data_IF_032073467977
#
_entry.id   IF_032073467977
#
_cell.length_a   1.000
_cell.length_b   1.000
_cell.length_c   1.000
_cell.angle_alpha   90.00
_cell.angle_beta   90.00
_cell.angle_gamma   90.00
#
_symmetry.space_group_name_H-M   'P 1'
#
loop_
_entity.id
_entity.type
_entity.pdbx_description
1 polymer ?
#
# COMPACT_ATOMS: atom_id res chain seq x y z
N UNK A 1 8.44 7.33 47.56
CA UNK A 1 8.28 6.67 46.85
C UNK A 1 8.87 6.97 45.55
N UNK A 2 9.29 7.35 44.82
CA UNK A 2 9.85 8.17 43.73
C UNK A 2 9.23 7.71 42.19
N UNK A 3 8.76 7.91 41.56
CA UNK A 3 8.01 7.76 40.43
C UNK A 3 8.86 8.24 39.26
N UNK A 4 9.78 7.18 38.98
CA UNK A 4 10.63 7.32 37.74
C UNK A 4 9.75 7.73 36.21
N UNK A 5 9.40 8.55 35.68
CA UNK A 5 8.99 8.77 34.68
C UNK A 5 10.32 8.45 33.65
N UNK A 6 10.28 6.86 33.06
CA UNK A 6 11.32 6.30 31.86
C UNK A 6 10.56 7.41 30.68
N UNK A 7 11.06 8.62 30.33
CA UNK A 7 10.86 8.94 29.11
C UNK A 7 11.93 7.79 28.27
N UNK A 8 11.11 7.31 27.54
CA UNK A 8 11.82 6.29 26.10
C UNK A 8 12.21 7.42 25.14
N UNK A 9 13.49 7.83 25.14
CA UNK A 9 14.03 8.48 24.33
C UNK A 9 13.98 7.53 22.97
N UNK A 10 12.99 7.37 22.18
CA UNK A 10 12.74 6.24 20.85
C UNK A 10 14.16 6.45 20.56
N UNK A 11 14.80 6.15 19.64
CA UNK A 11 16.45 6.30 19.13
C UNK A 11 14.99 6.69 17.46
N UNK A 12 15.72 7.24 16.69
CA UNK A 12 15.04 7.97 16.00
C UNK A 12 14.94 6.95 14.51
N UNK A 13 13.52 7.05 14.40
CA UNK A 13 13.65 5.54 13.62
C UNK A 13 13.46 6.42 12.30
N UNK A 14 14.26 5.77 11.30
CA UNK A 14 14.40 6.06 10.11
C UNK A 14 13.53 5.07 8.90
N UNK A 15 13.20 4.71 9.02
CA UNK A 15 11.93 3.86 7.92
C UNK A 15 11.21 4.77 7.04
N UNK A 16 11.48 5.14 5.99
CA UNK A 16 10.74 5.76 5.41
C UNK A 16 9.48 5.07 5.01
N UNK A 17 9.39 4.08 4.36
CA UNK A 17 8.52 3.05 4.52
C UNK A 17 8.48 1.63 4.94
N UNK A 18 7.10 1.40 5.38
CA UNK A 18 6.26 -0.19 5.71
C UNK A 18 6.00 -0.78 4.67
N UNK A 19 6.35 -1.86 4.21
CA UNK A 19 5.79 -2.40 3.29
C UNK A 19 4.96 -3.42 3.93
N UNK A 20 4.17 -4.10 2.88
CA UNK A 20 3.46 -5.49 3.31
C UNK A 20 3.42 -6.15 4.25
N UNK A 21 3.22 -6.21 5.32
CA UNK A 21 3.22 -7.14 6.20
C UNK A 21 1.90 -7.43 7.06
N UNK A 22 1.41 -9.10 7.04
CA UNK A 22 -0.01 -9.38 7.56
C UNK A 22 0.06 -9.09 9.34
N UNK A 23 0.74 -9.39 10.03
CA UNK A 23 1.28 -9.23 11.00
C UNK A 23 1.25 -8.31 11.54
N UNK A 24 1.97 -7.00 11.12
CA UNK A 24 1.90 -5.64 11.09
C UNK A 24 0.59 -5.30 11.33
N UNK A 25 -0.21 -5.70 10.24
CA UNK A 25 -1.46 -4.84 9.30
C UNK A 25 -2.40 -5.49 10.61
N UNK A 26 -2.35 -6.66 11.02
CA UNK A 26 -3.49 -6.60 12.04
C UNK A 26 -3.30 -6.47 13.13
N UNK A 27 -1.77 -6.19 13.53
CA UNK A 27 -1.75 -5.29 14.96
C UNK A 27 -1.61 -3.83 15.13
N UNK A 28 -1.53 -3.41 13.73
CA UNK A 28 -2.22 -2.26 13.49
C UNK A 28 -3.44 -1.65 13.68
N UNK A 29 -4.38 -2.96 12.91
CA UNK A 29 -5.93 -2.97 12.59
C UNK A 29 -6.19 -3.30 14.02
N UNK A 30 -6.32 -4.02 15.11
CA UNK A 30 -6.50 -4.24 16.22
C UNK A 30 -6.44 -3.23 17.11
N UNK A 31 -5.53 -2.43 17.15
CA UNK A 31 -5.30 -0.98 18.06
C UNK A 31 -6.28 0.27 16.93
N UNK A 32 -6.49 0.41 16.23
CA UNK A 32 -7.47 1.39 15.64
C UNK A 32 -8.78 0.99 15.40
N UNK A 33 -9.17 -0.98 15.84
CA UNK A 33 -10.58 -1.03 16.09
C UNK A 33 -10.65 -0.63 17.60
N UNK A 34 -9.84 -0.67 18.90
CA UNK A 34 -9.62 -0.48 20.01
C UNK A 34 -9.55 0.88 20.30
N UNK A 35 -10.02 2.08 19.28
CA UNK A 35 -9.59 3.09 19.66
C UNK A 35 -8.40 3.63 19.91
N UNK A 36 -7.24 3.16 19.99
CA UNK A 36 -5.85 3.39 20.31
C UNK A 36 -4.91 4.01 19.73
N UNK A 37 -5.22 3.46 18.49
CA UNK A 37 -4.61 5.02 17.50
C UNK A 37 -4.99 4.91 16.57
N UNK A 38 -5.33 5.96 15.49
CA UNK A 38 -5.94 6.32 14.02
C UNK A 38 -4.71 6.41 12.84
N UNK A 39 -4.65 5.12 12.37
CA UNK A 39 -4.24 5.30 11.37
C UNK A 39 -4.69 4.82 10.04
N UNK A 40 -4.75 5.16 9.04
CA UNK A 40 -5.13 4.25 7.62
C UNK A 40 -4.58 3.04 7.44
N UNK A 41 -5.05 2.19 7.53
CA UNK A 41 -4.55 0.85 6.59
C UNK A 41 -4.99 0.02 5.78
N UNK A 42 -5.41 0.91 4.57
CA UNK A 42 -6.26 0.45 3.72
C UNK A 42 -5.14 0.93 2.18
N UNK A 43 -3.73 1.66 2.45
CA UNK A 43 -3.34 2.06 1.77
C UNK A 43 -1.78 1.75 2.02
N UNK A 44 -1.00 0.84 1.41
CA UNK A 44 0.01 0.29 0.95
C UNK A 44 0.93 0.60 -0.03
N UNK A 45 2.22 0.86 0.49
CA UNK A 45 3.04 1.05 1.71
C UNK A 45 3.15 1.97 2.69
N UNK A 46 3.03 1.75 4.05
CA UNK A 46 3.00 2.87 4.83
C UNK A 46 3.49 3.75 5.06
N UNK A 47 3.41 5.16 5.08
CA UNK A 47 4.75 5.91 5.53
C UNK A 47 5.68 5.18 7.02
N UNK A 48 6.39 5.58 7.28
CA UNK A 48 7.02 5.06 8.83
C UNK A 48 6.85 5.97 9.57
N UNK A 49 7.07 7.67 9.15
CA UNK A 49 6.61 8.80 9.70
C UNK A 49 5.29 9.30 9.96
N UNK A 50 4.07 8.54 9.12
CA UNK A 50 2.80 8.65 10.28
C UNK A 50 2.73 7.02 10.52
N UNK A 51 3.01 6.22 10.69
CA UNK A 51 2.93 4.80 11.52
C UNK A 51 3.79 5.79 13.46
N UNK A 52 5.02 5.85 13.34
CA UNK A 52 5.68 6.54 14.09
C UNK A 52 4.69 7.51 14.97
N UNK A 53 4.12 8.69 14.15
CA UNK A 53 2.69 9.40 14.33
C UNK A 53 1.81 8.88 15.23
N UNK A 54 1.32 7.81 14.74
CA UNK A 54 0.37 7.34 15.00
C UNK A 54 0.55 6.48 16.51
N UNK A 55 1.55 6.19 16.81
CA UNK A 55 2.12 5.11 17.61
C UNK A 55 2.13 5.94 18.58
N UNK A 56 2.43 7.18 18.32
CA UNK A 56 2.84 8.16 19.48
C UNK A 56 2.23 9.32 20.31
N UNK A 57 1.26 8.43 19.51
CA UNK A 57 -0.27 9.47 19.95
C UNK A 57 -1.10 8.20 20.94
N UNK A 58 -0.47 7.23 20.87
CA UNK A 58 -1.71 6.03 21.13
C UNK A 58 -2.01 6.33 22.58
N UNK A 59 -3.37 5.95 22.48
CA UNK A 59 -4.37 6.29 23.87
C UNK A 59 -4.34 4.74 24.70
N UNK A 60 -3.15 4.39 25.38
CA UNK A 60 -3.13 3.38 26.40
C UNK A 60 -4.40 2.77 27.26
N UNK A 61 -4.69 1.99 27.50
CA UNK A 61 -5.79 2.09 28.75
C UNK A 61 -5.42 0.45 29.44
N UNK A 62 -4.45 -0.14 28.87
CA UNK A 62 -4.45 -1.59 29.19
C UNK A 62 -3.88 -2.34 28.74
N UNK A 63 -2.76 -3.21 29.83
CA UNK A 63 -1.64 -3.66 29.47
C UNK A 63 -1.66 -5.02 28.07
N UNK A 64 -2.83 -5.30 27.22
CA UNK A 64 -3.07 -5.77 26.19
C UNK A 64 -2.31 -4.92 25.26
N UNK A 65 -2.88 -3.83 25.33
CA UNK A 65 -2.75 -2.55 23.98
C UNK A 65 -1.72 -2.15 24.17
N UNK A 66 -1.14 -1.76 25.48
CA UNK A 66 0.69 -2.18 25.56
C UNK A 66 1.18 -3.02 24.64
N UNK A 67 1.12 -4.11 25.44
CA UNK A 67 1.69 -5.15 24.75
C UNK A 67 1.60 -5.09 23.22
N UNK A 68 1.04 -4.84 22.16
CA UNK A 68 0.30 -4.85 20.90
C UNK A 68 1.07 -3.61 20.09
N UNK A 69 1.16 -2.77 20.99
CA UNK A 69 2.17 -1.91 20.57
C UNK A 69 3.46 -2.17 20.64
N UNK A 70 3.94 -2.56 21.80
CA UNK A 70 5.41 -3.00 21.93
C UNK A 70 5.51 -4.51 20.52
N UNK A 71 4.96 -5.28 20.61
CA UNK A 71 4.89 -6.06 18.82
C UNK A 71 5.21 -5.44 17.88
N UNK A 72 4.11 -3.88 17.55
CA UNK A 72 4.68 -3.29 16.49
C UNK A 72 5.85 -2.31 15.79
N UNK A 73 6.14 -1.75 17.36
CA UNK A 73 7.27 -1.46 17.47
C UNK A 73 8.38 -2.17 17.23
N UNK A 74 8.38 -3.51 18.16
CA UNK A 74 9.79 -4.64 17.81
C UNK A 74 9.91 -5.30 16.35
N UNK A 75 8.11 -5.11 15.38
CA UNK A 75 8.83 -5.95 14.19
C UNK A 75 9.05 -4.60 13.33
N UNK A 76 9.05 -3.65 13.12
CA UNK A 76 9.28 -1.94 12.92
C UNK A 76 10.85 -2.33 12.84
N UNK A 77 11.17 -2.28 14.37
CA UNK A 77 12.58 -2.17 14.69
C UNK A 77 13.43 -3.87 14.21
N UNK A 78 12.66 -4.57 13.77
CA UNK A 78 13.39 -5.84 13.15
C UNK A 78 13.35 -5.37 11.64
N UNK A 79 12.68 -5.19 11.22
CA UNK A 79 12.11 -4.47 9.66
C UNK A 79 13.33 -3.98 9.42
N UNK A 80 13.48 -3.16 10.23
CA UNK A 80 15.40 -2.17 10.08
C UNK A 80 16.18 -2.40 10.49
N UNK A 81 16.70 -3.65 11.13
CA UNK A 81 17.75 -4.59 10.93
C UNK A 81 18.55 -4.23 9.31
N UNK A 82 19.70 -3.65 9.60
CA UNK A 82 20.70 -2.76 8.32
C UNK A 82 21.02 -4.42 7.57
N UNK A 83 20.94 -5.40 8.44
CA UNK A 83 21.53 -6.77 7.45
C UNK A 83 20.18 -8.14 7.50
N UNK A 84 19.64 -8.39 6.58
CA UNK A 84 18.88 -9.39 7.32
C UNK A 84 18.91 -11.14 6.31
N UNK A 85 18.32 -11.81 7.04
CA UNK A 85 18.81 -12.87 6.23
C UNK A 85 17.08 -13.88 6.08
N UNK A 86 16.55 -14.19 4.77
CA UNK A 86 15.57 -15.02 5.00
C UNK A 86 15.60 -15.80 3.81
N UNK A 87 14.95 -17.01 4.15
CA UNK A 87 15.22 -18.28 4.09
C UNK A 87 13.43 -18.89 3.90
N UNK A 88 12.86 -19.15 3.10
CA UNK A 88 11.30 -20.55 2.82
C UNK A 88 11.67 -21.32 2.30
N UNK A 89 10.91 -22.42 2.56
CA UNK A 89 10.77 -23.77 2.04
C UNK A 89 9.39 -24.05 1.88
N UNK A 90 8.76 -24.63 1.10
CA UNK A 90 7.23 -25.59 1.22
C UNK A 90 7.35 -26.74 0.36
N UNK A 91 6.28 -27.61 1.05
CA UNK A 91 6.64 -29.06 0.68
C UNK A 91 5.62 -29.05 -0.67
N UNK A 92 4.43 -28.44 -0.80
CA UNK A 92 3.81 -27.81 -1.87
C UNK A 92 3.62 -26.45 -2.20
N UNK A 93 3.18 -26.06 -3.65
CA UNK A 93 3.25 -25.08 -3.86
C UNK A 93 1.62 -24.44 -3.70
N UNK A 94 1.30 -23.30 -2.36
CA UNK A 94 0.10 -22.70 -1.89
C UNK A 94 -0.68 -22.53 -3.13
N UNK A 95 -1.75 -22.81 -3.73
CA UNK A 95 -2.53 -22.65 -4.66
C UNK A 95 -3.65 -20.77 -4.51
N UNK A 96 -3.72 -19.64 -5.42
CA UNK A 96 -4.10 -18.85 -5.43
C UNK A 96 -5.42 -19.19 -5.08
N UNK A 97 -6.44 -18.23 -4.37
CA UNK A 97 -5.48 -16.63 -3.57
C UNK A 97 -4.60 -16.64 -2.91
N UNK A 98 -3.76 -15.75 -2.63
CA UNK A 98 -2.83 -15.43 -1.44
C UNK A 98 -3.41 -14.27 -0.95
N UNK A 99 -3.26 -14.46 0.56
CA UNK A 99 -3.78 -13.23 1.34
C UNK A 99 -2.74 -11.88 1.19
N UNK A 100 -3.38 -10.83 1.93
CA UNK A 100 -2.39 -9.53 2.21
C UNK A 100 -1.18 -10.02 2.62
N UNK A 101 0.20 -9.54 2.20
CA UNK A 101 1.61 -9.60 2.63
C UNK A 101 1.80 -11.01 2.59
N UNK A 102 1.27 -11.88 1.87
CA UNK A 102 2.50 -13.38 1.47
C UNK A 102 2.74 -12.86 0.76
N UNK A 103 4.47 -13.44 0.88
CA UNK A 103 5.54 -13.11 -0.09
C UNK A 103 6.34 -13.78 -0.44
N UNK A 104 5.48 -15.21 -0.78
CA UNK A 104 5.88 -16.01 -1.08
C UNK A 104 5.32 -16.34 -2.02
N UNK A 105 6.30 -16.43 -3.21
CA UNK A 105 6.06 -16.48 -4.64
C UNK A 105 6.65 -17.59 -5.16
N UNK A 106 7.57 -18.59 -4.64
CA UNK A 106 8.39 -19.66 -4.86
C UNK A 106 8.18 -20.87 -3.99
N UNK A 107 8.25 -21.93 -4.36
CA UNK A 107 9.02 -23.12 -3.18
C UNK A 107 9.44 -23.03 -2.27
N UNK A 108 10.74 -22.35 -3.09
CA UNK A 108 11.92 -22.22 -2.11
C UNK A 108 12.53 -20.85 -2.37
N UNK A 109 12.48 -20.42 -1.74
CA UNK A 109 13.17 -18.61 -1.48
C UNK A 109 14.30 -18.43 -0.47
N UNK A 110 15.21 -17.71 -0.96
CA UNK A 110 16.38 -17.25 -0.10
C UNK A 110 16.48 -15.70 -0.77
N UNK A 111 16.40 -14.93 0.49
CA UNK A 111 16.66 -13.35 0.20
C UNK A 111 17.92 -13.24 1.44
N UNK A 112 18.95 -11.93 0.39
CA UNK A 112 19.64 -10.84 1.52
C UNK A 112 19.14 -9.57 1.38
N UNK A 113 18.75 -9.18 2.33
CA UNK A 113 18.49 -7.98 2.44
C UNK A 113 19.45 -6.45 2.95
N UNK A 114 19.42 -5.98 2.58
CA UNK A 114 20.33 -4.64 3.26
C UNK A 114 19.73 -3.83 3.27
N UNK A 115 19.37 -2.63 4.34
CA UNK A 115 18.61 -1.46 5.16
C UNK A 115 19.45 -0.17 5.68
N UNK A 116 19.14 0.63 4.76
CA UNK A 116 20.01 1.97 5.37
C UNK A 116 18.84 3.11 5.30
N UNK A 117 18.95 3.85 5.91
CA UNK A 117 18.03 5.43 6.05
C UNK A 117 17.99 6.60 7.06
N UNK A 118 17.73 7.54 7.03
CA UNK A 118 17.48 8.72 7.49
C UNK A 118 16.45 9.50 7.75
N UNK A 119 16.08 10.53 8.80
CA UNK A 119 15.23 10.65 8.39
C UNK A 119 14.80 11.41 7.31
N UNK A 120 15.58 11.61 5.96
CA UNK A 120 14.99 12.28 4.27
C UNK A 120 15.24 11.46 3.60
N UNK A 121 15.57 10.13 3.80
CA UNK A 121 16.03 9.32 3.28
C UNK A 121 15.88 7.82 3.55
N UNK A 122 15.42 6.75 2.56
CA UNK A 122 15.53 5.68 3.18
C UNK A 122 15.91 4.71 1.63
N UNK A 123 16.88 3.22 1.96
CA UNK A 123 16.42 2.37 0.95
C UNK A 123 17.22 1.13 1.66
N UNK A 124 16.52 0.17 0.79
CA UNK A 124 16.35 -1.26 0.62
C UNK A 124 16.49 -1.78 -0.63
N UNK A 125 18.02 -2.73 -0.18
CA UNK A 125 18.21 -3.70 -1.30
C UNK A 125 18.12 -4.76 -1.05
N UNK A 126 17.21 -5.44 -1.30
CA UNK A 126 16.43 -7.24 -1.44
C UNK A 126 17.20 -7.76 -2.65
N UNK A 127 18.03 -8.61 -2.37
CA UNK A 127 18.44 -9.65 -4.03
C UNK A 127 17.85 -11.09 -2.97
N UNK A 128 16.54 -11.50 -3.66
CA UNK A 128 15.81 -12.85 -3.89
C UNK A 128 16.32 -13.52 -4.89
N UNK A 129 16.75 -15.34 -4.38
CA UNK A 129 16.76 -16.62 -5.37
C UNK A 129 15.61 -17.38 -5.13
N UNK A 130 15.35 -17.69 -6.43
CA UNK A 130 13.85 -18.51 -6.10
C UNK A 130 14.09 -19.68 -6.99
N UNK A 131 13.34 -20.71 -6.78
CA UNK A 131 13.18 -22.32 -7.47
C UNK A 131 11.56 -22.67 -7.51
N UNK A 132 11.28 -23.05 -8.35
CA UNK A 132 10.02 -23.40 -8.58
C UNK A 132 8.65 -22.17 -8.18
N UNK A 133 9.04 -21.46 -8.90
CA UNK A 133 7.58 -19.93 -9.00
C UNK A 133 6.36 -20.50 -9.43
N UNK A 134 6.01 -19.80 -8.32
CA UNK A 134 4.51 -20.16 -9.15
C UNK A 134 4.06 -18.99 -9.59
N UNK A 135 4.69 -17.45 -9.51
CA UNK A 135 4.47 -16.74 -10.38
C UNK A 135 5.72 -16.75 -11.42
N UNK A 136 5.23 -16.70 -12.73
CA UNK A 136 6.69 -16.75 -13.35
C UNK A 136 7.58 -15.33 -13.64
N UNK A 137 8.90 -15.74 -13.68
CA UNK A 137 9.95 -14.46 -13.68
C UNK A 137 10.87 -15.54 -14.84
N UNK A 138 11.24 -14.40 -15.57
CA UNK A 138 12.28 -14.79 -16.68
C UNK A 138 13.51 -14.97 -15.95
N UNK A 139 13.88 -14.56 -14.44
CA UNK A 139 14.68 -15.20 -13.90
C UNK A 139 14.99 -15.58 -12.49
N UNK A 140 16.10 -16.44 -12.04
CA UNK A 140 15.67 -17.08 -10.66
C UNK A 140 15.89 -16.07 -9.54
N UNK A 141 16.88 -15.12 -9.85
CA UNK A 141 17.37 -13.59 -8.83
C UNK A 141 16.46 -12.76 -9.37
N UNK A 142 16.16 -12.02 -8.33
CA UNK A 142 15.06 -10.53 -8.80
C UNK A 142 15.62 -9.82 -7.73
N UNK A 143 15.13 -7.81 -7.54
CA UNK A 143 15.35 -7.55 -6.69
C UNK A 143 14.10 -7.59 -5.99
N UNK A 144 13.00 -7.94 -6.12
CA UNK A 144 11.72 -7.74 -5.64
C UNK A 144 11.90 -6.81 -4.23
N UNK A 145 11.23 -5.74 -3.76
CA UNK A 145 10.60 -5.21 -2.86
C UNK A 145 12.14 -4.07 -2.17
N UNK A 146 13.56 -4.29 -3.64
CA UNK A 146 13.81 -3.06 -3.26
C UNK A 146 13.63 -1.56 -4.10
N UNK A 147 13.84 -0.65 -3.17
CA UNK A 147 13.90 0.76 -3.22
C UNK A 147 14.59 1.62 -3.07
N UNK A 148 14.81 2.67 -3.60
CA UNK A 148 15.16 4.09 -3.13
C UNK A 148 13.85 5.26 -2.98
N UNK A 149 14.04 6.29 -1.88
CA UNK A 149 12.98 6.41 -1.55
C UNK A 149 14.33 8.53 -0.84
N UNK A 150 13.48 9.54 -1.24
CA UNK A 150 14.08 10.60 -0.35
C UNK A 150 12.09 11.19 -0.18
N UNK A 151 12.62 11.97 1.53
CA UNK A 151 11.49 12.79 1.58
C UNK A 151 11.96 14.38 1.51
N UNK A 152 10.88 15.08 0.55
CA UNK A 152 10.65 16.08 0.69
C UNK A 152 9.83 16.92 0.75
N UNK A 153 9.14 18.19 1.73
CA UNK A 153 8.04 18.55 1.99
C UNK A 153 6.84 17.90 2.49
N UNK A 154 7.12 17.30 3.17
CA UNK A 154 6.15 16.02 3.47
C UNK A 154 5.53 14.96 2.36
N UNK A 155 6.58 14.60 1.30
CA UNK A 155 6.28 14.01 0.48
C UNK A 155 7.31 12.72 0.20
N UNK A 156 7.45 11.89 0.11
CA UNK A 156 8.43 10.43 0.15
C UNK A 156 8.53 10.16 -1.56
N UNK A 157 9.21 10.42 -2.48
CA UNK A 157 9.88 9.97 -3.40
C UNK A 157 10.35 9.00 -3.69
N UNK A 158 9.66 7.65 -4.16
CA UNK A 158 10.02 6.44 -4.27
C UNK A 158 10.64 5.68 -5.09
N UNK A 159 11.63 5.11 -5.49
CA UNK A 159 11.74 4.43 -6.86
C UNK A 159 12.12 3.09 -6.52
N UNK A 160 11.41 1.79 -7.13
CA UNK A 160 11.66 0.56 -7.22
C UNK A 160 10.84 -0.65 -7.50
N UNK A 161 10.80 -1.80 -7.00
CA UNK A 161 10.13 -2.57 -6.72
C UNK A 161 9.21 -3.14 -5.58
N UNK A 162 8.55 -2.10 -5.57
CA UNK A 162 7.45 -2.17 -4.16
C UNK A 162 6.39 -3.14 -4.33
N UNK A 163 5.68 -3.67 -3.39
CA UNK A 163 4.20 -4.25 -3.22
C UNK A 163 3.55 -3.26 -2.62
N UNK A 164 2.44 -3.63 -3.47
CA UNK A 164 1.49 -2.09 -2.80
C UNK A 164 -0.02 -2.79 -2.68
N UNK A 165 -0.92 -2.34 -1.50
CA UNK A 165 -2.24 -2.64 -1.48
C UNK A 165 -3.49 -1.67 -1.32
N UNK A 166 -4.01 -1.55 -1.98
CA UNK A 166 -5.17 -0.41 -2.31
C UNK A 166 -6.62 -1.51 -1.83
N UNK A 167 -7.33 -0.69 -0.83
CA UNK A 167 -8.13 -1.16 -0.27
C UNK A 167 -8.02 -1.52 1.42
N UNK A 168 -9.32 -1.57 2.02
CA UNK A 168 -9.82 -2.30 3.37
C UNK A 168 -9.87 -3.74 3.37
N UNK A 169 -9.60 -4.24 2.18
CA UNK A 169 -9.97 -6.16 2.23
C UNK A 169 -8.75 -7.06 2.96
N UNK A 170 -9.25 -8.12 3.66
CA UNK A 170 -8.24 -8.65 4.01
C UNK A 170 -7.57 -10.20 2.97
N UNK A 171 -8.45 -10.73 1.95
CA UNK A 171 -8.28 -11.51 1.44
C UNK A 171 -7.97 -10.67 -0.16
N UNK A 172 -7.68 -9.62 -0.69
CA UNK A 172 -7.40 -8.98 -1.35
C UNK A 172 -7.94 -7.54 -2.13
N UNK A 173 -6.85 -7.20 -2.91
CA UNK A 173 -7.76 -5.76 -3.30
C UNK A 173 -8.10 -5.78 -4.74
N UNK A 174 -9.43 -5.22 -5.21
CA UNK A 174 -9.73 -5.43 -6.24
C UNK A 174 -9.29 -5.04 -7.52
N UNK A 175 -8.56 -3.51 -7.01
CA UNK A 175 -7.68 -2.84 -8.00
C UNK A 175 -5.93 -3.06 -8.14
N UNK A 176 -5.22 -2.89 -6.52
CA UNK A 176 -4.42 -3.18 -7.10
C UNK A 176 -3.78 -4.40 -5.37
N UNK A 177 -3.51 -5.37 -5.33
CA UNK A 177 -2.80 -5.91 -4.55
C UNK A 177 -1.67 -6.66 -4.54
N UNK A 178 -1.51 -7.57 -3.73
CA UNK A 178 0.12 -8.43 -3.61
C UNK A 178 0.34 -9.63 -4.19
N UNK A 179 -1.13 -9.84 -4.76
CA UNK A 179 -0.91 -11.54 -5.45
C UNK A 179 -0.25 -11.83 -6.66
N UNK A 180 0.72 -10.13 -7.24
CA UNK A 180 1.52 -10.30 -8.30
C UNK A 180 2.30 -9.95 -7.91
N UNK A 181 3.85 -9.96 -8.90
CA UNK A 181 5.36 -9.63 -8.87
C UNK A 181 5.00 -7.87 -9.20
N UNK A 182 5.32 -7.28 -7.96
CA UNK A 182 5.17 -5.69 -7.99
C UNK A 182 6.32 -5.23 -9.08
N UNK A 183 5.66 -4.15 -9.90
CA UNK A 183 6.01 -3.75 -11.22
C UNK A 183 7.05 -2.50 -10.68
N UNK A 184 8.03 -2.67 -11.23
CA UNK A 184 9.21 -1.59 -11.45
C UNK A 184 8.73 -0.20 -11.72
N UNK A 185 8.86 0.89 -10.63
CA UNK A 185 8.08 2.13 -10.79
C UNK A 185 8.29 3.27 -9.75
N UNK A 186 8.03 3.97 -10.44
CA UNK A 186 8.13 5.55 -8.94
C UNK A 186 6.44 5.45 -8.44
N UNK A 187 6.63 5.59 -7.22
CA UNK A 187 5.00 5.95 -6.39
C UNK A 187 5.79 7.54 -5.65
N UNK A 188 4.91 8.38 -5.23
CA UNK A 188 4.74 9.63 -4.54
C UNK A 188 3.62 8.81 -3.32
N UNK A 189 3.62 9.31 -2.17
CA UNK A 189 3.29 9.38 -0.97
C UNK A 189 3.33 10.71 0.00
N UNK A 190 2.52 10.51 1.00
CA UNK A 190 2.84 11.79 1.61
C UNK A 190 2.97 10.74 2.98
N UNK A 191 4.58 11.44 3.62
CA UNK A 191 5.08 11.03 4.92
C UNK A 191 3.89 11.11 5.97
N UNK A 192 3.46 12.17 6.56
CA UNK A 192 2.61 12.51 7.29
C UNK A 192 0.95 13.05 6.87
N UNK A 193 -0.06 12.20 7.73
CA UNK A 193 -1.46 12.41 6.83
C UNK A 193 -2.15 13.33 7.53
N UNK A 194 -1.54 14.52 8.04
CA UNK A 194 -2.41 15.49 8.64
C UNK A 194 -3.43 15.73 7.91
N UNK A 195 -4.85 16.29 9.05
CA UNK A 195 -5.77 16.90 8.18
C UNK A 195 -5.08 18.75 7.48
N UNK A 196 -5.86 19.28 6.33
CA UNK A 196 -5.54 20.25 5.85
C UNK A 196 -5.35 21.89 7.31
N UNK A 197 -4.63 22.42 6.98
CA UNK A 197 -4.49 23.57 8.06
C UNK A 197 -5.72 24.61 8.21
N UNK A 198 -5.89 24.41 6.27
CA UNK A 198 -6.92 25.35 5.65
C UNK A 198 -8.34 25.29 7.01
N UNK A 199 -9.37 26.11 7.02
CA UNK A 199 -10.68 25.96 7.49
C UNK A 199 -11.51 25.52 6.58
N UNK A 200 -11.30 25.84 5.16
CA UNK A 200 -12.31 25.26 3.94
C UNK A 200 -12.23 23.68 3.89
N UNK A 201 -10.67 23.40 4.08
CA UNK A 201 -10.76 21.79 3.86
C UNK A 201 -10.85 20.73 5.07
N UNK A 202 -10.38 21.61 6.16
CA UNK A 202 -10.24 20.78 7.30
C UNK A 202 -11.16 19.72 7.60
N UNK A 203 -11.91 19.79 7.08
CA UNK A 203 -13.52 18.83 7.65
C UNK A 203 -12.90 17.68 6.50
N UNK A 204 -12.08 17.81 5.54
CA UNK A 204 -11.68 16.24 5.36
C UNK A 204 -11.09 15.69 6.43
N UNK A 205 -10.30 16.06 7.11
CA UNK A 205 -9.58 14.99 8.10
C UNK A 205 -8.46 14.60 7.74
N UNK A 206 -7.82 13.65 8.37
CA UNK A 206 -6.22 13.09 7.79
C UNK A 206 -6.81 12.71 6.48
N UNK A 207 -5.71 12.54 5.80
CA UNK A 207 -5.56 11.82 4.20
C UNK A 207 -4.79 11.35 3.99
N UNK A 208 -4.89 10.83 2.69
CA UNK A 208 -3.52 10.28 1.82
C UNK A 208 -3.85 10.22 0.31
N UNK A 209 -2.39 10.57 -0.49
CA UNK A 209 -2.44 9.92 -1.47
C UNK A 209 -1.56 9.14 -1.44
N UNK A 210 -1.79 8.22 -2.80
CA UNK A 210 -0.39 7.51 -3.55
C UNK A 210 -0.50 7.22 -5.07
N UNK A 211 0.23 8.16 -6.01
CA UNK A 211 0.60 7.79 -6.80
C UNK A 211 1.44 7.42 -7.70
N UNK A 212 1.93 6.48 -8.76
CA UNK A 212 2.17 5.39 -9.20
C UNK A 212 2.35 5.56 -10.55
N UNK A 213 3.74 5.39 -11.08
CA UNK A 213 3.66 5.06 -12.76
C UNK A 213 5.22 4.30 -12.50
N UNK A 214 4.73 3.03 -13.64
CA UNK A 214 5.62 1.65 -13.31
C UNK A 214 5.58 1.21 -15.00
N UNK A 215 6.50 0.27 -15.25
CA UNK A 215 5.86 -0.75 -16.64
C UNK A 215 6.19 -1.98 -16.46
N UNK A 216 5.36 -2.45 -17.04
CA UNK A 216 4.86 -4.01 -16.86
C UNK A 216 5.85 -4.57 -17.47
N UNK A 217 6.80 -5.67 -16.71
CA UNK A 217 7.10 -6.76 -17.20
C UNK A 217 7.06 -8.11 -17.49
N UNK A 218 7.03 -8.65 -18.73
CA UNK A 218 7.01 -10.11 -19.21
C UNK A 218 5.08 -9.96 -19.87
N UNK A 219 4.93 -9.03 -20.40
CA UNK A 219 3.48 -8.64 -20.91
C UNK A 219 3.00 -8.46 -21.93
N UNK A 220 3.46 -10.29 -22.78
CA UNK A 220 3.46 -10.42 -23.95
C UNK A 220 2.35 -9.39 -25.06
N UNK A 221 1.05 -9.66 -24.30
CA UNK A 221 -0.06 -8.65 -25.17
C UNK A 221 0.58 -7.24 -25.97
N UNK A 222 0.81 -6.62 -25.51
CA UNK A 222 1.78 -4.95 -24.94
C UNK A 222 2.84 -5.61 -24.21
N UNK A 223 3.85 -5.64 -24.98
CA UNK A 223 5.34 -5.38 -24.50
C UNK A 223 5.50 -4.06 -24.10
N UNK A 224 6.07 -3.60 -22.40
CA UNK A 224 6.20 -2.67 -22.14
C UNK A 224 5.23 -1.72 -21.74
N UNK A 225 4.04 -2.03 -21.49
CA UNK A 225 3.02 -1.32 -21.28
C UNK A 225 3.22 -0.79 -19.69
N UNK A 226 2.46 0.56 -19.83
CA UNK A 226 2.89 1.23 -17.88
C UNK A 226 1.45 1.03 -17.61
N UNK A 227 2.02 0.71 -16.48
CA UNK A 227 0.65 1.14 -15.09
C UNK A 227 0.86 1.96 -14.56
N UNK A 228 0.26 2.88 -14.42
CA UNK A 228 -0.58 4.76 -13.97
C UNK A 228 -1.74 4.31 -12.76
N UNK A 229 -1.36 4.70 -11.83
CA UNK A 229 -2.25 4.70 -10.63
C UNK A 229 -2.19 5.78 -9.73
N UNK A 230 -3.73 5.94 -9.25
CA UNK A 230 -3.84 7.15 -8.37
C UNK A 230 -4.80 6.62 -7.18
N UNK A 231 -4.34 6.60 -6.00
CA UNK A 231 -5.39 6.39 -4.85
C UNK A 231 -5.56 7.81 -3.96
N UNK A 232 -6.57 8.28 -3.44
CA UNK A 232 -6.68 9.13 -2.23
C UNK A 232 -7.60 8.37 -0.77
N UNK A 233 -7.00 8.67 0.03
CA UNK A 233 -7.87 8.67 1.21
C UNK A 233 -8.41 9.40 2.02
N UNK A 234 -9.25 9.58 2.67
CA UNK A 234 -9.63 10.72 3.97
C UNK A 234 -10.57 9.81 4.82
N UNK A 235 -10.38 10.84 6.34
CA UNK A 235 -10.86 10.37 7.36
C UNK A 235 -11.52 11.23 7.59
N UNK A 236 -12.68 12.01 7.32
CA UNK A 236 -13.50 13.23 7.62
C UNK A 236 -14.31 12.81 9.37
N UNK A 237 -14.26 11.84 9.16
CA UNK A 237 -14.53 11.42 10.90
C UNK A 237 -13.99 10.32 11.39
N UNK A 238 -13.49 10.74 13.03
CA UNK A 238 -13.08 9.26 13.42
C UNK A 238 -12.96 7.47 13.30
N UNK A 239 -14.26 7.67 13.06
CA UNK A 239 -14.91 6.05 12.47
C UNK A 239 -15.35 6.10 11.31
N UNK A 240 -14.69 6.91 10.24
CA UNK A 240 -14.76 6.85 8.75
C UNK A 240 -13.95 7.10 7.85
N UNK A 241 -13.59 6.12 7.90
CA UNK A 241 -12.44 6.08 5.82
C UNK A 241 -13.13 5.86 4.64
N UNK A 242 -12.94 6.90 3.95
CA UNK A 242 -13.13 7.04 2.65
C UNK A 242 -11.89 6.55 1.72
N UNK A 243 -11.93 6.03 0.82
CA UNK A 243 -10.73 5.54 -0.32
C UNK A 243 -11.49 5.66 -1.92
N UNK A 244 -11.11 6.06 -2.59
CA UNK A 244 -11.37 6.69 -4.27
C UNK A 244 -9.75 6.36 -5.23
N UNK A 245 -9.92 5.14 -5.81
CA UNK A 245 -8.65 4.75 -6.32
C UNK A 245 -8.89 4.41 -8.07
N UNK A 246 -8.17 4.80 -8.92
CA UNK A 246 -8.04 4.50 -10.55
C UNK A 246 -6.44 3.66 -10.89
N UNK A 247 -6.62 3.25 -11.42
CA UNK A 247 -5.19 2.78 -12.37
C UNK A 247 -5.64 2.57 -13.98
N UNK A 248 -4.65 2.52 -14.58
CA UNK A 248 -4.70 3.08 -16.17
C UNK A 248 -3.40 2.29 -16.62
N UNK A 249 -3.90 1.47 -17.25
CA UNK A 249 -2.55 0.61 -18.52
C UNK A 249 -3.08 1.08 -19.60
N UNK A 250 -1.84 1.69 -20.02
CA UNK A 250 -1.13 2.74 -21.06
C UNK A 250 -0.26 2.30 -21.81
N UNK A 251 0.21 2.85 -22.97
CA UNK A 251 1.13 2.91 -23.86
C UNK A 251 1.79 1.64 -24.29
N UNK A 252 3.05 1.31 -24.06
CA UNK A 252 4.18 0.18 -25.00
C UNK A 252 4.16 0.12 -26.24
N UNK A 253 4.26 -1.06 -26.95
CA UNK A 253 4.95 -0.95 -28.21
C UNK A 253 3.64 -1.44 -28.70
N UNK A 254 4.13 -0.38 -30.27
CA UNK A 254 2.37 0.37 -30.70
C UNK A 254 1.42 0.69 -30.50
N UNK A 255 1.55 1.48 -29.46
CA UNK A 255 0.65 2.45 -28.40
C UNK A 255 1.04 3.75 -28.51
N UNK A 256 0.55 4.73 -28.64
CA UNK A 256 0.66 6.16 -28.35
C UNK A 256 1.90 6.16 -26.75
N UNK A 257 2.77 7.17 -26.92
CA UNK A 257 3.20 7.31 -25.15
C UNK A 257 3.76 8.49 -24.85
N UNK A 258 2.99 9.56 -25.68
CA UNK A 258 2.89 11.17 -25.30
C UNK A 258 2.04 11.48 -24.02
N UNK A 259 2.81 12.69 -23.86
CA UNK A 259 2.15 12.73 -22.55
C UNK A 259 0.75 13.39 -22.58
N UNK A 260 0.40 14.02 -24.37
CA UNK A 260 -1.05 14.51 -24.26
C UNK A 260 -2.04 12.92 -24.77
N UNK A 261 -1.37 11.61 -24.93
CA UNK A 261 -2.05 10.31 -24.89
C UNK A 261 -2.39 10.11 -23.16
N UNK A 262 -1.13 10.68 -22.83
CA UNK A 262 -1.59 9.74 -21.34
C UNK A 262 -2.63 10.62 -20.56
N UNK A 263 -2.60 12.32 -20.96
CA UNK A 263 -3.62 12.99 -20.48
C UNK A 263 -5.25 12.76 -21.00
N UNK A 264 -5.67 12.15 -22.11
CA UNK A 264 -6.35 11.94 -23.02
C UNK A 264 -6.80 10.60 -22.00
N UNK A 265 -5.98 10.01 -21.69
CA UNK A 265 -6.55 8.49 -20.82
C UNK A 265 -6.75 9.01 -19.41
N UNK A 266 -6.05 9.85 -19.15
CA UNK A 266 -6.76 10.09 -17.42
C UNK A 266 -7.86 10.82 -17.69
N UNK A 267 -8.15 11.81 -18.39
CA UNK A 267 -9.06 12.23 -18.54
C UNK A 267 -10.63 11.20 -19.37
N UNK A 268 -10.37 10.24 -19.61
CA UNK A 268 -11.05 9.26 -20.03
C UNK A 268 -11.78 9.75 -21.57
N UNK A 269 -11.14 10.63 -21.91
CA UNK A 269 -11.97 11.53 -23.22
C UNK A 269 -11.72 11.21 -24.80
N UNK A 270 -11.18 9.82 -24.94
CA UNK A 270 -11.59 9.06 -25.88
C UNK A 270 -11.85 7.36 -25.72
N UNK A 271 -12.07 7.03 -24.16
CA UNK A 271 -12.48 5.70 -24.19
C UNK A 271 -14.03 5.60 -24.75
N UNK A 272 -14.52 4.23 -25.22
CA UNK A 272 -15.40 3.60 -25.95
C UNK A 272 -15.27 4.12 -27.57
N UNK A 273 -14.42 3.92 -28.01
CA UNK A 273 -14.27 3.24 -29.71
C UNK A 273 -15.01 4.14 -31.01
N UNK A 274 -15.31 5.33 -30.09
CA UNK A 274 -15.47 6.50 -31.66
C UNK A 274 -14.92 6.79 -32.76
N UNK A 275 -13.86 6.44 -32.93
CA UNK A 275 -12.79 6.91 -33.68
C UNK A 275 -12.59 5.30 -34.90
N UNK A 276 -12.75 4.40 -34.44
CA UNK A 276 -12.44 3.26 -35.01
C UNK A 276 -10.86 2.54 -35.17
N UNK A 277 -10.52 3.71 -34.09
CA UNK A 277 -8.82 3.29 -33.64
C UNK A 277 -9.36 2.31 -32.57
N UNK A 278 -7.65 1.59 -31.81
CA UNK A 278 -7.75 0.39 -30.47
C UNK A 278 -8.17 1.33 -28.87
N UNK A 279 -8.81 1.38 -28.91
CA UNK A 279 -8.53 2.53 -27.60
C UNK A 279 -7.82 2.30 -26.81
N UNK A 280 -7.04 2.97 -26.46
CA UNK A 280 -5.63 4.09 -25.92
C UNK A 280 -5.13 3.51 -24.94
N UNK A 281 -6.01 3.02 -23.66
CA UNK A 281 -6.05 3.13 -22.71
C UNK A 281 -7.08 1.26 -21.99
N UNK A 282 -6.89 0.88 -20.81
CA UNK A 282 -7.51 -0.20 -20.44
C UNK A 282 -7.32 0.71 -19.00
N UNK A 283 -8.63 0.44 -18.47
CA UNK A 283 -8.87 1.21 -16.86
C UNK A 283 -9.95 0.44 -15.76
N UNK A 284 -9.53 0.61 -14.49
CA UNK A 284 -9.92 0.33 -13.73
C UNK A 284 -10.78 1.42 -12.85
N UNK A 285 -11.49 1.71 -11.58
CA UNK A 285 -11.90 3.19 -10.50
C UNK A 285 -12.62 1.86 -9.54
N UNK A 286 -12.94 2.23 -8.77
CA UNK A 286 -13.38 1.99 -7.49
C UNK A 286 -13.68 3.32 -6.35
N UNK A 287 -14.62 2.86 -5.31
CA UNK A 287 -14.31 3.62 -4.40
C UNK A 287 -14.21 2.52 -3.21
N UNK A 288 -14.09 2.82 -2.21
CA UNK A 288 -13.65 2.08 -0.77
C UNK A 288 -14.59 2.59 0.64
N UNK A 289 -14.75 1.68 1.55
CA UNK A 289 -15.05 2.57 2.94
C UNK A 289 -14.46 1.33 3.80
N UNK A 290 -14.37 2.51 5.16
CA UNK A 290 -14.00 1.35 6.56
C UNK A 290 -15.01 2.22 7.62
N UNK A 291 -15.42 1.50 8.55
CA UNK A 291 -15.88 2.46 9.27
C UNK A 291 -15.81 1.15 10.80
N UNK A 292 -15.34 1.87 11.50
CA UNK A 292 -14.61 1.76 12.97
C UNK A 292 -15.61 2.34 14.23
N UNK A 293 -16.52 1.24 14.38
CA UNK A 293 -17.40 1.35 15.97
C UNK A 293 -17.25 1.65 17.07
N UNK A 294 -15.94 1.27 17.51
CA UNK A 294 -15.73 1.82 18.77
C UNK A 294 -16.05 3.04 19.44
N UNK A 295 -15.56 4.11 18.89
CA UNK A 295 -15.67 5.83 18.96
C UNK A 295 -17.49 5.79 18.87
N UNK A 296 -18.05 5.12 18.20
CA UNK A 296 -20.00 5.13 18.38
C UNK A 296 -20.47 4.27 19.83
N UNK A 297 -19.71 2.65 19.59
CA UNK A 297 -20.50 1.85 20.55
C UNK A 297 -19.35 1.19 21.49
N UNK A 298 -18.71 1.47 21.85
CA UNK A 298 -17.57 0.93 22.61
C UNK A 298 -17.24 -0.74 22.01
N UNK A 299 -17.93 -0.56 20.82
CA UNK A 299 -17.70 -1.90 20.33
C UNK A 299 -16.37 -1.86 19.46
N UNK A 300 -15.32 -3.08 19.58
CA UNK A 300 -14.25 -3.37 19.23
C UNK A 300 -14.41 -4.01 17.17
N UNK A 301 -15.08 -3.29 16.92
CA UNK A 301 -15.15 -4.13 15.66
C UNK A 301 -14.94 -2.76 14.37
N UNK A 302 -14.59 -3.41 13.12
CA UNK A 302 -14.39 -2.63 11.88
C UNK A 302 -15.51 -3.41 10.98
N UNK A 303 -15.69 -2.18 10.27
CA UNK A 303 -16.73 -2.83 8.78
C UNK A 303 -16.26 -2.37 7.69
N UNK A 304 -15.89 -2.65 6.53
CA UNK A 304 -15.54 -2.28 5.47
C UNK A 304 -16.04 -2.82 4.08
N UNK A 305 -15.99 -2.08 2.67
CA UNK A 305 -16.55 -2.38 1.63
C UNK A 305 -15.57 -2.22 0.74
N UNK A 306 -15.40 -2.28 -0.68
CA UNK A 306 -14.77 -2.10 -1.64
C UNK A 306 -15.45 -2.05 -2.91
N UNK A 307 -15.47 -1.54 -3.98
CA UNK A 307 -16.27 -1.36 -5.13
C UNK A 307 -15.35 -1.02 -6.35
N UNK A 308 -14.92 -1.89 -7.25
CA UNK A 308 -14.43 -1.71 -8.14
C UNK A 308 -14.83 -2.08 -9.66
N UNK A 309 -14.78 -0.94 -10.96
CA UNK A 309 -15.44 -1.56 -12.12
C UNK A 309 -14.22 -0.94 -13.11
N UNK A 310 -14.24 -1.46 -14.42
CA UNK A 310 -13.58 -1.19 -15.54
C UNK A 310 -14.32 0.18 -16.40
N UNK A 311 -15.74 0.10 -16.57
CA UNK A 311 -16.02 1.17 -17.86
C UNK A 311 -16.36 2.27 -16.66
N UNK A 312 -15.57 3.45 -16.79
CA UNK A 312 -16.54 4.64 -16.38
C UNK A 312 -17.45 5.08 -17.17
N UNK A 313 -18.32 4.49 -16.62
CA UNK A 313 -19.86 5.69 -17.29
C UNK A 313 -20.29 7.10 -16.53
N UNK A 314 -19.52 7.79 -17.23
CA UNK A 314 -19.76 9.47 -16.03
C UNK A 314 -19.29 9.10 -14.93
N UNK A 315 -18.29 8.81 -14.29
CA UNK A 315 -18.28 8.95 -12.87
C UNK A 315 -18.06 7.66 -11.82
N UNK A 316 -19.42 6.53 -12.28
CA UNK A 316 -19.37 5.28 -11.90
C UNK A 316 -18.86 4.18 -12.02
N UNK A 317 -18.68 3.57 -11.58
CA UNK A 317 -17.69 1.93 -12.41
C UNK A 317 -19.44 0.90 -13.17
N UNK A 318 -19.42 0.68 -13.85
CA UNK A 318 -20.39 0.01 -14.69
C UNK A 318 -19.97 -1.83 -15.08
N UNK A 319 -19.59 -1.90 -14.82
CA UNK A 319 -18.74 -3.67 -14.86
C UNK A 319 -18.33 -3.94 -13.52
N UNK A 320 -18.73 -4.57 -12.84
CA UNK A 320 -19.39 -5.20 -11.33
C UNK A 320 -18.31 -6.42 -10.55
N UNK A 321 -17.19 -5.64 -10.01
CA UNK A 321 -16.99 -7.11 -8.74
C UNK A 321 -17.25 -6.46 -7.00
N UNK A 322 -17.91 -7.51 -6.50
CA UNK A 322 -18.36 -7.52 -5.18
C UNK A 322 -17.82 -8.16 -4.18
N UNK A 323 -16.92 -8.04 -3.79
CA UNK A 323 -16.55 -9.02 -2.56
C UNK A 323 -16.93 -8.66 -0.95
N UNK A 324 -17.72 -9.47 -0.21
CA UNK A 324 -17.46 -8.98 1.45
C UNK A 324 -18.35 -10.64 2.19
N UNK A 325 -17.91 -10.40 3.33
CA UNK A 325 -17.98 -11.42 4.46
C UNK A 325 -17.21 -12.50 4.78
N UNK A 326 -16.04 -12.14 5.77
CA UNK A 326 -16.60 -13.17 6.93
C UNK A 326 -16.04 -11.88 8.35
#
# INVERSE_FOLDING_TARGET
MSVLLTTLALPAFAQGLVLNDANLRTDLNWLNQQGVIQISTSTWPLSGDETQRALSNAQISNIVQQRVIDSVLAKIKADNQQLKLGVFAETDQKNIPQAFGDQQKAQYHAALEFNAGSTNWDAKIRVNAEKDPQIDNDQDVNLESSYLAGKLWNQWLIAGQIPTYWGPGHDGSLIRGDASRPVYGFTVQRAEQTAFENKWLSWIGPWQYQAFAGQLDDYSAVPDAKLIGLRVTAQPLPYLELGASRAIQWGGEGRPESLSSLWDAFMGSKDNGGTGEPDPSNQIAGFDARLNLFSLTQIPVGLYAQYVGEDEAGGLPAKKNVFGWN
#
